data_IF_967255861904
#
_entry.id   IF_967255861904
#
_cell.length_a   1.000
_cell.length_b   1.000
_cell.length_c   1.000
_cell.angle_alpha   90.00
_cell.angle_beta   90.00
_cell.angle_gamma   90.00
#
_symmetry.space_group_name_H-M   'P 1'
#
loop_
_entity.id
_entity.type
_entity.pdbx_description
1 polymer ?
#
# COMPACT_ATOMS: atom_id res chain seq x y z
N UNK A 1 4.85 36.80 3.99
CA UNK A 1 6.32 35.69 3.79
C UNK A 1 5.70 34.84 3.82
N UNK A 2 5.41 34.34 3.04
CA UNK A 2 4.46 32.97 3.11
C UNK A 2 5.67 31.67 3.26
N UNK A 3 5.87 30.57 4.63
CA UNK A 3 6.38 29.59 4.57
C UNK A 3 6.18 28.59 3.87
N UNK A 4 6.33 29.00 2.35
CA UNK A 4 6.61 27.70 1.09
C UNK A 4 7.93 26.93 1.34
N UNK A 5 8.23 26.41 1.86
CA UNK A 5 9.16 25.20 1.99
C UNK A 5 8.53 24.00 1.02
N UNK A 6 10.02 23.60 0.73
CA UNK A 6 10.12 22.76 -0.48
C UNK A 6 9.30 21.61 -0.68
N UNK A 7 8.69 21.74 0.81
CA UNK A 7 8.13 20.05 0.91
C UNK A 7 6.71 19.53 0.46
N UNK A 8 6.79 19.86 -1.44
CA UNK A 8 5.84 19.98 -2.37
C UNK A 8 6.62 18.63 -3.11
N UNK A 9 7.76 17.71 -2.68
CA UNK A 9 7.77 16.24 -3.30
C UNK A 9 6.54 15.96 -2.92
N UNK A 10 5.47 15.32 -3.79
CA UNK A 10 4.53 14.17 -3.78
C UNK A 10 4.77 13.26 -2.88
N UNK A 11 4.12 13.21 -1.80
CA UNK A 11 4.05 12.10 -0.70
C UNK A 11 3.97 10.91 -2.15
N UNK A 12 4.65 9.34 -1.85
CA UNK A 12 4.90 8.67 -2.71
C UNK A 12 3.65 7.95 -1.88
N UNK A 13 2.45 7.21 -2.46
CA UNK A 13 1.59 6.28 -1.66
C UNK A 13 1.87 5.07 -2.30
N UNK A 14 1.67 3.91 -1.48
CA UNK A 14 1.65 2.70 -1.75
C UNK A 14 0.27 2.01 -1.13
N UNK A 15 -0.28 1.60 -1.87
CA UNK A 15 -1.27 0.62 -1.83
C UNK A 15 -0.97 -0.82 -1.21
N UNK A 16 -1.76 -1.09 -0.27
CA UNK A 16 -1.19 -2.34 0.63
C UNK A 16 -3.00 -3.18 0.55
N UNK A 17 -2.56 -4.30 -0.06
CA UNK A 17 -3.69 -4.99 0.11
C UNK A 17 -3.31 -6.15 1.54
N UNK A 18 -4.35 -6.45 2.83
CA UNK A 18 -4.18 -7.41 3.69
C UNK A 18 -5.74 -7.65 4.26
N UNK A 19 -5.57 -8.97 4.78
CA UNK A 19 -6.88 -9.51 5.37
C UNK A 19 -6.71 -9.02 7.00
N UNK A 20 -7.90 -9.24 7.94
CA UNK A 20 -7.98 -8.33 9.04
C UNK A 20 -9.09 -9.24 10.07
N UNK A 21 -9.59 -10.12 9.62
CA UNK A 21 -10.48 -11.45 10.35
C UNK A 21 -10.32 -11.48 12.00
N UNK A 22 -8.78 -11.64 11.85
CA UNK A 22 -8.25 -12.28 13.12
C UNK A 22 -7.35 -11.72 13.77
N UNK A 23 -6.03 -11.54 12.53
CA UNK A 23 -4.73 -11.40 12.59
C UNK A 23 -4.54 -9.96 11.14
N UNK A 24 -3.89 -9.14 11.26
CA UNK A 24 -4.05 -8.03 10.06
C UNK A 24 -2.66 -8.83 9.64
N UNK A 25 -2.82 -9.30 8.41
CA UNK A 25 -2.01 -9.73 7.32
C UNK A 25 -2.17 -9.38 5.93
N UNK A 26 -0.46 -8.29 5.94
CA UNK A 26 -0.59 -7.94 4.66
C UNK A 26 -0.16 -8.91 3.29
N UNK A 27 -0.95 -8.95 2.48
CA UNK A 27 -0.87 -9.96 1.43
C UNK A 27 -0.39 -9.29 -0.31
N UNK A 28 -0.08 -8.08 -0.33
CA UNK A 28 0.69 -7.79 -0.93
C UNK A 28 0.57 -5.83 -0.81
N UNK A 29 1.93 -5.32 -1.48
CA UNK A 29 2.36 -3.72 -1.54
C UNK A 29 2.71 -3.20 -2.77
N UNK A 30 1.71 -2.36 -3.37
CA UNK A 30 2.15 -1.91 -4.65
C UNK A 30 2.06 -0.57 -4.77
N UNK A 31 2.51 0.36 -5.74
CA UNK A 31 3.00 1.65 -6.03
C UNK A 31 1.66 2.27 -6.97
N UNK A 32 1.20 1.17 -7.57
CA UNK A 32 -0.30 1.42 -8.51
C UNK A 32 -1.62 1.00 -8.04
N UNK A 33 -2.32 1.75 -7.80
CA UNK A 33 -3.77 1.59 -7.55
C UNK A 33 -4.85 -0.04 -8.38
N UNK A 34 -4.22 0.87 -9.52
CA UNK A 34 -4.71 -0.55 -10.48
C UNK A 34 -3.97 -2.73 -10.08
N UNK A 35 -3.51 -2.21 -10.46
CA UNK A 35 -2.23 -3.50 -9.63
C UNK A 35 -2.87 -4.18 -8.55
N UNK A 36 -3.07 -2.68 -7.42
CA UNK A 36 -3.13 -3.96 -6.22
C UNK A 36 -4.89 -3.98 -6.10
N UNK A 37 -5.89 -3.11 -6.98
CA UNK A 37 -7.00 -3.62 -7.45
C UNK A 37 -6.79 -4.49 -8.17
N UNK A 38 -6.65 -5.53 -9.23
CA UNK A 38 -7.08 -6.63 -9.76
C UNK A 38 -6.28 -7.57 -8.88
N UNK A 39 -5.16 -6.88 -7.56
CA UNK A 39 -4.45 -8.38 -6.79
C UNK A 39 -5.85 -8.49 -5.77
N UNK A 40 -6.47 -7.62 -5.14
CA UNK A 40 -7.38 -8.03 -4.29
C UNK A 40 -8.68 -8.45 -4.87
N UNK A 41 -8.93 -8.10 -6.35
CA UNK A 41 -9.74 -8.96 -6.49
C UNK A 41 -9.38 -10.55 -6.84
N UNK A 42 -8.25 -10.75 -6.95
CA UNK A 42 -7.69 -12.17 -7.17
C UNK A 42 -7.72 -12.94 -5.88
N UNK A 43 -7.19 -12.55 -4.84
CA UNK A 43 -6.92 -12.49 -3.59
C UNK A 43 -8.83 -12.99 -2.95
N UNK A 44 -9.96 -11.91 -3.09
CA UNK A 44 -10.93 -12.26 -2.76
C UNK A 44 -11.36 -13.55 -3.11
N UNK A 45 -11.25 -13.80 -4.46
CA UNK A 45 -11.66 -15.45 -5.05
C UNK A 45 -10.56 -16.43 -4.10
N UNK A 46 -9.56 -16.26 -4.01
CA UNK A 46 -8.68 -17.33 -3.64
C UNK A 46 -9.54 -17.72 -1.78
N UNK A 47 -9.62 -16.50 -1.16
CA UNK A 47 -9.98 -16.60 0.22
C UNK A 47 -11.35 -16.31 0.70
N UNK A 48 -12.21 -17.25 -0.75
CA UNK A 48 -13.80 -17.55 0.00
C UNK A 48 -14.24 -17.47 1.39
N UNK A 49 -14.84 -16.22 1.37
CA UNK A 49 -15.68 -16.29 2.46
C UNK A 49 -14.77 -15.26 4.27
N UNK A 50 -13.40 -14.88 3.76
CA UNK A 50 -12.45 -13.67 4.58
C UNK A 50 -12.57 -12.54 3.90
N UNK A 51 -12.72 -11.25 4.33
CA UNK A 51 -12.72 -9.75 3.65
C UNK A 51 -11.44 -9.16 3.72
N UNK A 52 -11.16 -9.38 2.26
CA UNK A 52 -9.62 -8.47 1.98
C UNK A 52 -9.88 -7.12 1.82
N UNK A 53 -9.22 -6.30 2.21
CA UNK A 53 -9.40 -4.85 2.22
C UNK A 53 -7.96 -4.17 1.44
N UNK A 54 -8.36 -3.35 0.77
CA UNK A 54 -7.35 -1.93 0.28
C UNK A 54 -7.29 -0.93 0.39
N UNK A 55 -5.93 -0.56 0.97
CA UNK A 55 -5.66 1.17 1.21
C UNK A 55 -4.66 1.44 0.76
N UNK A 56 -4.60 2.96 1.10
CA UNK A 56 -3.81 3.95 0.31
C UNK A 56 -3.04 4.38 1.32
N UNK A 57 -1.12 4.42 1.85
CA UNK A 57 -0.74 4.55 2.78
C UNK A 57 0.57 5.58 1.93
N UNK A 58 0.59 6.92 3.21
CA UNK A 58 1.62 7.77 2.35
C UNK A 58 2.85 7.56 2.84
N UNK A 59 4.15 6.84 1.77
CA UNK A 59 5.58 6.89 2.32
C UNK A 59 6.08 7.81 2.26
N UNK A 60 6.74 8.49 3.52
CA UNK A 60 7.80 9.75 3.66
C UNK A 60 8.67 8.96 2.57
N UNK A 61 9.54 9.87 1.84
CA UNK A 61 10.23 9.71 0.87
C UNK A 61 11.73 9.51 1.52
N UNK A 62 11.81 8.32 2.40
CA UNK A 62 13.06 7.13 2.61
C UNK A 62 12.70 6.15 2.75
N UNK A 63 13.07 5.40 1.29
CA UNK A 63 13.49 4.24 1.41
C UNK A 63 14.51 4.47 0.65
N UNK A 64 15.47 4.52 0.52
CA UNK A 64 16.75 4.49 -0.48
C UNK A 64 17.43 3.24 0.28
N UNK A 65 17.38 2.75 -1.22
CA UNK A 65 17.49 1.09 -1.25
C UNK A 65 18.59 0.01 -0.26
N UNK A 66 17.69 0.16 0.53
CA UNK A 66 18.93 -0.95 1.83
C UNK A 66 18.04 -2.58 1.11
N UNK A 67 18.81 -3.05 -0.22
CA UNK A 67 18.88 -4.55 -0.36
C UNK A 67 19.72 -5.28 1.07
N UNK A 68 19.08 -5.36 1.69
CA UNK A 68 19.59 -6.86 2.83
C UNK A 68 19.77 -7.87 1.93
N UNK A 69 20.66 -8.34 0.94
CA UNK A 69 20.79 -9.33 0.37
C UNK A 69 22.40 -10.00 0.55
#
# INVERSE_FOLDING_TARGET
MSLEGPYSEAMNKVWIVYRSDQDTEILGVFDDELEASRFNEQMADRFEGERIWIGAYPVPYRVQGGFLG
#
